data_IF_698519764603
#
_entry.id   IF_698519764603
#
_cell.length_a   1.000
_cell.length_b   1.000
_cell.length_c   1.000
_cell.angle_alpha   90.00
_cell.angle_beta   90.00
_cell.angle_gamma   90.00
#
_symmetry.space_group_name_H-M   'P 1'
#
loop_
_entity.id
_entity.type
_entity.pdbx_description
1 polymer ?
#
# COMPACT_ATOMS: atom_id res chain seq x y z
N UNK A 1 9.67 21.97 2.69
CA UNK A 1 10.54 21.67 1.42
C UNK A 1 11.41 20.14 1.66
N UNK A 2 12.55 20.05 2.09
CA UNK A 2 13.00 19.08 2.65
C UNK A 2 11.98 18.04 3.01
N UNK A 3 11.30 18.21 4.36
CA UNK A 3 10.85 17.39 5.31
C UNK A 3 9.85 16.06 3.81
N UNK A 4 8.95 17.32 2.75
CA UNK A 4 8.26 16.73 1.89
C UNK A 4 9.14 15.51 0.90
N UNK A 5 10.04 15.55 0.76
CA UNK A 5 11.12 14.99 -0.16
C UNK A 5 11.60 13.58 0.64
N UNK A 6 12.21 14.05 1.87
CA UNK A 6 12.56 12.82 2.97
C UNK A 6 10.90 12.00 3.11
N UNK A 7 9.95 12.19 3.04
CA UNK A 7 8.91 11.76 3.46
C UNK A 7 8.49 10.62 2.06
N UNK A 8 8.78 11.30 1.08
CA UNK A 8 8.77 11.02 0.01
C UNK A 8 9.15 9.52 -0.47
N UNK A 9 10.76 9.94 -0.16
CA UNK A 9 11.58 9.23 -0.11
C UNK A 9 11.16 8.02 0.52
N UNK A 10 11.10 8.06 1.81
CA UNK A 10 10.73 6.63 2.87
C UNK A 10 9.73 6.08 2.17
N UNK A 11 8.79 7.01 1.74
CA UNK A 11 7.02 6.35 1.48
C UNK A 11 7.79 5.41 0.00
N UNK A 12 8.72 5.16 -0.62
CA UNK A 12 9.07 4.76 -1.65
C UNK A 12 9.75 3.32 -1.86
N UNK A 13 10.44 3.38 -0.47
CA UNK A 13 11.12 1.80 0.21
C UNK A 13 9.90 1.35 1.28
N UNK A 14 8.66 2.03 1.73
CA UNK A 14 7.91 1.33 2.18
C UNK A 14 6.70 1.38 1.40
N UNK A 15 6.52 1.50 -0.19
CA UNK A 15 5.63 0.82 -0.75
C UNK A 15 6.30 -0.66 -1.20
N UNK A 16 7.63 -0.99 -1.30
CA UNK A 16 8.47 -2.18 -1.56
C UNK A 16 7.66 -2.90 -0.86
N UNK A 17 8.03 -2.71 1.07
CA UNK A 17 7.46 -3.73 1.66
C UNK A 17 5.81 -3.85 2.31
N UNK A 18 4.90 -2.90 1.89
CA UNK A 18 3.77 -2.89 1.76
C UNK A 18 3.17 -3.72 0.76
N UNK A 19 3.88 -4.17 -0.67
CA UNK A 19 3.53 -5.32 -1.40
C UNK A 19 3.17 -6.82 -0.88
N UNK A 20 3.99 -6.99 0.06
CA UNK A 20 3.17 -8.50 0.65
C UNK A 20 2.30 -8.27 1.05
N UNK A 21 2.05 -7.11 2.38
CA UNK A 21 0.76 -7.53 2.96
C UNK A 21 -0.31 -6.73 2.08
N UNK A 22 -0.14 -5.96 1.40
CA UNK A 22 -1.38 -5.35 0.25
C UNK A 22 -1.68 -6.70 -0.32
N UNK A 23 -0.89 -7.51 -0.92
CA UNK A 23 -1.14 -9.18 -1.64
C UNK A 23 -1.95 -9.66 -0.95
N UNK A 24 -1.72 -10.17 0.85
CA UNK A 24 -2.39 -10.78 1.48
C UNK A 24 -3.90 -10.21 2.00
N UNK A 25 -4.00 -9.02 1.77
CA UNK A 25 -5.30 -8.46 1.98
C UNK A 25 -6.46 -8.28 0.81
N UNK A 26 -5.61 -7.95 -0.09
CA UNK A 26 -6.61 -8.69 -1.60
C UNK A 26 -7.08 -9.91 -1.64
N UNK A 27 -5.99 -11.12 -1.81
CA UNK A 27 -6.17 -12.30 -1.53
C UNK A 27 -7.63 -12.58 -0.68
N UNK A 28 -7.74 -12.30 0.74
CA UNK A 28 -8.20 -12.53 1.76
C UNK A 28 -9.73 -11.66 1.13
N UNK A 29 -9.79 -10.52 0.87
CA UNK A 29 -11.21 -10.18 0.57
C UNK A 29 -11.36 -10.60 -1.35
N UNK A 30 -10.84 -11.43 -2.03
CA UNK A 30 -11.05 -11.93 -3.31
C UNK A 30 -11.77 -13.41 -2.64
N UNK A 31 -11.07 -14.24 -1.77
CA UNK A 31 -12.06 -15.50 -0.73
C UNK A 31 -12.94 -14.93 -0.23
N UNK A 32 -13.31 -14.00 0.12
CA UNK A 32 -14.50 -13.31 0.50
C UNK A 32 -15.97 -12.59 -0.09
N UNK A 33 -15.50 -12.12 -1.42
CA UNK A 33 -16.40 -11.80 -2.68
C UNK A 33 -16.47 -12.18 -3.89
N UNK A 34 -15.34 -13.17 -3.85
CA UNK A 34 -15.41 -13.74 -5.52
C UNK A 34 -14.95 -13.25 -6.21
N UNK A 35 -14.36 -12.11 -5.96
CA UNK A 35 -14.17 -10.50 -7.53
C UNK A 35 -13.32 -11.56 -8.37
N UNK A 36 -13.75 -11.13 -9.78
CA UNK A 36 -12.50 -11.59 -11.21
C UNK A 36 -11.23 -10.43 -10.73
N UNK A 37 -10.09 -11.52 -11.27
CA UNK A 37 -8.38 -11.38 -11.30
C UNK A 37 -8.00 -9.45 -11.52
N UNK A 38 -9.06 -9.11 -12.74
CA UNK A 38 -8.85 -7.41 -12.85
C UNK A 38 -9.29 -6.73 -11.50
N UNK A 39 -10.30 -7.07 -10.60
CA UNK A 39 -10.54 -5.95 -9.50
C UNK A 39 -9.62 -6.70 -8.85
N UNK A 40 -9.24 -7.81 -8.14
CA UNK A 40 -8.14 -8.25 -7.33
C UNK A 40 -6.80 -7.42 -7.93
N UNK A 41 -6.24 -7.29 -8.83
CA UNK A 41 -5.09 -6.44 -9.31
C UNK A 41 -5.08 -4.82 -9.07
N UNK A 42 -6.42 -4.50 -9.77
CA UNK A 42 -6.50 -3.10 -9.06
C UNK A 42 -6.54 -2.70 -7.57
N UNK A 43 -7.08 -3.57 -6.78
CA UNK A 43 -7.48 -3.33 -5.57
C UNK A 43 -5.91 -3.55 -4.80
N UNK A 44 -5.43 -4.65 -5.16
CA UNK A 44 -3.79 -4.71 -4.82
C UNK A 44 -3.11 -3.32 -4.89
N UNK A 45 -2.69 -2.81 -6.47
CA UNK A 45 -2.09 -1.84 -6.43
C UNK A 45 -3.16 -0.24 -5.55
N UNK A 46 -4.12 0.00 -5.34
CA UNK A 46 -4.49 1.07 -4.40
C UNK A 46 -4.32 0.47 -3.20
N UNK A 47 -4.33 -0.93 -2.45
CA UNK A 47 -3.53 -0.77 -1.19
C UNK A 47 -2.39 -0.38 -0.85
N UNK A 48 -2.11 -1.36 -1.63
CA UNK A 48 -0.04 -0.93 -1.59
C UNK A 48 -0.01 0.42 -1.46
N UNK A 49 -0.45 1.54 -2.43
CA UNK A 49 -0.66 2.49 -2.44
C UNK A 49 -0.97 3.12 -1.40
N UNK A 50 -2.16 3.02 -0.99
CA UNK A 50 -2.60 3.76 0.66
C UNK A 50 -2.20 3.26 1.46
N UNK A 51 -1.82 1.88 1.65
CA UNK A 51 -1.04 1.61 3.37
C UNK A 51 0.42 1.86 3.14
N UNK A 52 1.50 2.66 2.10
CA UNK A 52 2.44 2.66 1.96
C UNK A 52 2.56 4.65 2.39
N UNK A 53 1.57 5.15 1.93
CA UNK A 53 1.29 6.99 1.92
C UNK A 53 0.94 6.92 3.51
N UNK A 54 -0.05 6.11 4.06
CA UNK A 54 -0.76 6.06 5.97
C UNK A 54 0.91 5.72 6.50
N UNK A 55 1.74 4.80 6.20
CA UNK A 55 2.80 4.61 6.81
C UNK A 55 3.75 5.84 6.80
N UNK A 56 3.61 6.38 5.31
CA UNK A 56 4.82 7.83 5.31
C UNK A 56 4.38 8.73 6.21
N UNK A 57 3.23 9.08 6.28
CA UNK A 57 2.40 9.94 6.97
C UNK A 57 2.68 9.41 8.78
N UNK A 58 2.46 7.78 8.67
CA UNK A 58 2.67 7.82 10.55
C UNK A 58 4.22 7.80 10.69
N UNK A 59 5.53 7.63 9.92
CA UNK A 59 6.54 8.10 10.30
C UNK A 59 6.68 9.33 10.69
N UNK A 60 6.06 10.23 9.60
CA UNK A 60 6.45 11.79 9.95
C UNK A 60 5.75 12.59 11.45
N UNK A 61 5.19 11.79 11.56
CA UNK A 61 4.17 11.88 13.02
C UNK A 61 4.60 11.53 13.91
N UNK A 62 5.17 10.33 14.25
CA UNK A 62 4.95 9.39 15.24
C UNK A 62 6.45 10.03 15.62
#
# INVERSE_FOLDING_TARGET
MQDLVLTLVFSIVMLVFMAFPAMKISDWLQEKMAFSDRTHNVLQILLTVFLSLCIGLFLKYA
#
